data_IF_158573503922
#
_entry.id   IF_158573503922
#
_cell.length_a   1.000
_cell.length_b   1.000
_cell.length_c   1.000
_cell.angle_alpha   90.00
_cell.angle_beta   90.00
_cell.angle_gamma   90.00
#
_symmetry.space_group_name_H-M   'P 1'
#
loop_
_entity.id
_entity.type
_entity.pdbx_description
1 polymer ?
#
# COMPACT_ATOMS: atom_id res chain seq x y z
N UNK A 1 -30.12 59.81 49.23
CA UNK A 1 -31.04 58.60 49.21
C UNK A 1 -30.11 58.59 47.32
N UNK A 2 -29.83 57.02 47.62
CA UNK A 2 -29.38 56.78 45.75
C UNK A 2 -30.23 56.13 45.07
N UNK A 3 -29.80 56.97 44.12
CA UNK A 3 -30.97 56.79 42.62
C UNK A 3 -30.48 55.19 41.90
N UNK A 4 -31.49 54.21 42.33
CA UNK A 4 -31.49 52.83 41.78
C UNK A 4 -31.16 52.65 40.44
N UNK A 5 -30.77 52.86 39.88
CA UNK A 5 -30.90 52.55 37.96
C UNK A 5 -31.79 51.61 37.63
N UNK A 6 -32.71 51.56 37.48
CA UNK A 6 -33.81 50.33 37.04
C UNK A 6 -33.29 50.09 35.64
N UNK A 7 -32.47 48.86 35.38
CA UNK A 7 -32.34 48.28 34.47
C UNK A 7 -33.51 47.89 33.19
N UNK A 8 -33.58 48.74 31.76
CA UNK A 8 -34.78 48.37 30.94
C UNK A 8 -34.76 46.45 31.10
N UNK A 9 -36.22 46.50 31.08
CA UNK A 9 -36.17 44.81 30.55
C UNK A 9 -35.95 44.55 29.19
N UNK A 10 -35.97 45.46 28.51
CA UNK A 10 -35.09 45.02 27.06
C UNK A 10 -33.83 45.53 26.93
N UNK A 11 -33.45 45.81 28.01
CA UNK A 11 -31.84 45.94 27.94
C UNK A 11 -31.49 44.97 28.17
N UNK A 12 -31.83 44.07 29.32
CA UNK A 12 -31.73 42.53 29.86
C UNK A 12 -31.51 41.68 28.47
N UNK A 13 -32.79 41.88 28.01
CA UNK A 13 -32.97 40.45 26.89
C UNK A 13 -32.11 41.19 25.92
N UNK A 14 -32.04 41.80 25.15
CA UNK A 14 -30.67 42.27 24.07
C UNK A 14 -29.39 41.62 24.61
N UNK A 15 -28.62 42.12 25.95
CA UNK A 15 -27.80 40.98 26.53
C UNK A 15 -27.53 40.00 26.37
N UNK A 16 -28.92 39.12 26.73
CA UNK A 16 -28.94 37.75 27.14
C UNK A 16 -28.97 37.52 25.46
N UNK A 17 -29.71 37.87 24.81
CA UNK A 17 -29.14 37.16 23.31
C UNK A 17 -28.04 37.49 22.86
N UNK A 18 -27.45 39.03 22.78
CA UNK A 18 -26.25 38.54 22.23
C UNK A 18 -25.21 37.92 23.13
N UNK A 19 -25.16 38.02 23.80
CA UNK A 19 -24.27 36.60 24.76
C UNK A 19 -24.79 35.14 24.17
N UNK A 20 -25.61 34.77 23.87
CA UNK A 20 -26.30 33.63 23.32
C UNK A 20 -25.87 33.45 22.13
N UNK A 21 -25.83 34.65 21.27
CA UNK A 21 -25.34 34.32 19.93
C UNK A 21 -23.78 34.46 19.76
N UNK A 22 -22.98 35.10 20.98
CA UNK A 22 -21.96 35.04 20.75
C UNK A 22 -21.51 34.09 21.00
N UNK A 23 -21.83 33.10 22.37
CA UNK A 23 -21.27 32.12 22.76
C UNK A 23 -21.80 30.81 21.86
N UNK A 24 -22.55 30.82 21.34
CA UNK A 24 -23.38 29.96 20.16
C UNK A 24 -21.76 30.08 18.82
N UNK A 25 -21.80 31.12 18.57
CA UNK A 25 -20.91 31.92 17.32
C UNK A 25 -19.39 30.79 17.88
N UNK A 26 -19.16 31.24 18.92
CA UNK A 26 -17.58 30.92 19.72
C UNK A 26 -17.44 29.16 19.26
N UNK A 27 -18.98 28.96 19.92
CA UNK A 27 -18.80 27.18 20.51
C UNK A 27 -19.00 26.45 18.84
N UNK A 28 -19.38 26.94 17.94
CA UNK A 28 -19.52 26.67 16.30
C UNK A 28 -18.25 26.64 15.68
N UNK A 29 -17.62 27.69 16.32
CA UNK A 29 -16.23 27.89 15.24
C UNK A 29 -15.06 27.35 15.89
N UNK A 30 -15.46 27.03 17.42
CA UNK A 30 -14.12 25.46 18.25
C UNK A 30 -14.48 24.63 17.90
N UNK A 31 -15.88 24.14 17.83
CA UNK A 31 -16.02 22.65 17.16
C UNK A 31 -15.68 22.42 15.65
N UNK A 32 -15.42 23.07 14.97
CA UNK A 32 -15.43 23.25 13.33
C UNK A 32 -14.14 23.63 13.10
N UNK A 33 -12.82 24.14 13.91
CA UNK A 33 -11.78 24.53 14.05
C UNK A 33 -10.76 23.20 14.42
N UNK A 34 -11.37 22.86 15.50
CA UNK A 34 -10.70 21.41 15.94
C UNK A 34 -11.01 19.96 14.73
N UNK A 35 -11.86 20.22 13.89
CA UNK A 35 -12.01 19.62 12.36
C UNK A 35 -10.81 19.16 11.39
N UNK A 36 -10.34 20.44 11.66
CA UNK A 36 -9.45 20.88 10.61
C UNK A 36 -7.83 19.98 10.94
N UNK A 37 -7.79 18.61 10.62
CA UNK A 37 -7.06 17.97 11.63
C UNK A 37 -5.96 18.37 10.80
N UNK A 38 -4.86 18.45 11.17
CA UNK A 38 -3.76 18.67 10.72
C UNK A 38 -2.82 17.16 10.81
N UNK A 39 -1.90 17.35 9.63
CA UNK A 39 -1.30 15.83 8.99
C UNK A 39 -0.53 15.94 10.54
N UNK A 40 -0.32 14.75 11.00
CA UNK A 40 0.55 14.24 12.00
C UNK A 40 2.21 13.52 11.36
N UNK A 41 3.06 13.34 11.51
CA UNK A 41 3.97 12.35 11.70
C UNK A 41 3.91 11.10 11.83
N UNK A 42 4.67 10.39 10.59
CA UNK A 42 4.48 8.92 11.25
C UNK A 42 5.03 8.14 12.20
N UNK A 43 4.19 7.90 13.35
CA UNK A 43 4.74 7.42 14.66
C UNK A 43 4.98 5.83 14.32
N UNK A 44 4.57 5.06 13.54
CA UNK A 44 5.14 3.72 13.25
C UNK A 44 6.19 3.33 12.42
N UNK A 45 6.76 2.40 12.96
CA UNK A 45 8.55 2.75 12.93
C UNK A 45 8.86 1.89 11.74
N UNK A 46 7.85 0.57 11.35
CA UNK A 46 7.99 0.40 10.31
C UNK A 46 7.54 0.96 8.70
N UNK A 47 6.71 1.97 9.07
CA UNK A 47 6.12 2.91 8.16
C UNK A 47 6.84 3.97 7.90
N UNK A 48 8.17 4.06 8.69
CA UNK A 48 8.82 5.90 8.10
C UNK A 48 9.37 5.84 6.96
N UNK A 49 9.81 4.64 6.69
CA UNK A 49 10.46 4.23 5.38
C UNK A 49 9.64 4.42 3.96
N UNK A 50 8.67 4.94 4.05
CA UNK A 50 7.24 5.87 3.00
C UNK A 50 7.89 6.30 2.35
N UNK A 51 7.48 6.44 1.59
CA UNK A 51 7.77 7.89 0.60
C UNK A 51 6.90 9.55 0.83
N UNK A 52 6.45 8.91 1.97
CA UNK A 52 5.68 10.27 2.74
C UNK A 52 5.67 10.25 4.18
N UNK A 53 6.30 11.44 4.86
CA UNK A 53 6.81 11.06 6.11
C UNK A 53 5.25 11.94 7.43
N UNK A 54 3.69 12.41 6.79
CA UNK A 54 2.90 12.43 7.46
C UNK A 54 1.78 11.76 6.62
N UNK A 55 0.67 11.03 8.12
CA UNK A 55 -0.71 10.55 8.30
C UNK A 55 -1.59 11.66 8.70
N UNK A 56 -2.65 11.08 8.56
CA UNK A 56 -3.81 11.81 9.47
C UNK A 56 -4.58 10.78 10.40
N UNK A 57 -5.15 10.70 11.35
CA UNK A 57 -6.35 10.14 11.72
C UNK A 57 -8.13 10.90 11.40
N UNK A 58 -8.72 9.79 11.08
CA UNK A 58 -8.62 8.38 11.21
C UNK A 58 -8.10 7.92 10.62
N UNK A 59 -7.55 6.59 10.32
CA UNK A 59 -7.18 5.58 9.38
C UNK A 59 -8.76 4.88 8.33
N UNK A 60 -8.02 4.30 7.59
CA UNK A 60 -8.90 3.48 6.95
C UNK A 60 -9.65 2.28 7.34
N UNK A 61 -8.83 2.35 8.05
CA UNK A 61 -10.05 1.20 9.48
C UNK A 61 -9.67 1.32 10.77
N UNK A 62 -10.16 2.77 10.74
CA UNK A 62 -11.17 3.75 11.56
C UNK A 62 -10.26 3.87 13.18
N UNK A 63 -9.44 3.59 13.13
CA UNK A 63 -8.51 3.76 14.12
C UNK A 63 -8.19 5.45 14.28
N UNK A 64 -8.63 5.95 15.18
CA UNK A 64 -8.56 7.30 15.84
C UNK A 64 -7.14 7.34 16.21
N UNK A 65 -6.53 6.78 16.91
CA UNK A 65 -4.93 7.22 16.97
C UNK A 65 -3.74 6.33 16.34
N UNK A 66 -2.74 7.05 16.23
CA UNK A 66 -1.71 6.11 15.66
C UNK A 66 -1.28 4.94 16.82
N UNK A 67 -1.40 5.43 17.59
CA UNK A 67 -0.87 4.51 18.88
C UNK A 67 -1.99 3.32 18.63
N UNK A 68 -3.35 3.48 18.94
CA UNK A 68 -4.59 1.99 18.15
C UNK A 68 -3.93 1.55 16.76
N UNK A 69 -3.59 2.00 16.10
CA UNK A 69 -3.13 1.59 14.51
C UNK A 69 -1.97 1.43 14.93
N UNK A 70 -0.60 1.59 15.58
CA UNK A 70 0.44 0.63 15.79
C UNK A 70 0.35 -0.84 16.22
N UNK A 71 -0.75 -0.63 17.36
CA UNK A 71 -0.78 -2.03 18.04
C UNK A 71 -1.45 -2.75 17.64
N UNK A 72 -2.40 -2.50 16.11
CA UNK A 72 -3.37 -3.66 15.21
C UNK A 72 -1.89 -3.88 14.27
N UNK A 73 -1.43 -2.91 13.63
CA UNK A 73 -0.06 -2.62 12.72
C UNK A 73 1.17 -4.36 13.21
N UNK A 74 1.28 -4.06 14.54
CA UNK A 74 2.70 -5.08 14.86
C UNK A 74 1.80 -6.33 14.85
N UNK A 75 0.84 -6.86 14.43
CA UNK A 75 -0.17 -8.61 14.29
C UNK A 75 0.74 -8.59 13.22
N UNK A 76 1.12 -8.12 12.22
CA UNK A 76 1.89 -8.44 11.07
C UNK A 76 3.08 -9.17 11.44
N UNK A 77 3.54 -8.55 12.35
CA UNK A 77 5.46 -8.41 12.17
C UNK A 77 5.81 -9.67 11.27
N UNK A 78 5.11 -10.67 11.63
CA UNK A 78 5.78 -12.12 11.67
C UNK A 78 5.72 -12.11 10.16
N UNK A 79 4.33 -11.96 9.69
CA UNK A 79 4.49 -11.84 7.23
C UNK A 79 5.08 -10.94 6.84
N UNK A 80 5.51 -9.81 7.82
CA UNK A 80 6.60 -9.05 7.18
C UNK A 80 8.22 -9.26 7.45
N UNK A 81 8.28 -10.17 8.31
CA UNK A 81 9.67 -10.76 8.64
C UNK A 81 10.01 -12.12 7.51
N UNK A 82 8.63 -12.63 7.25
CA UNK A 82 9.18 -13.82 6.24
C UNK A 82 9.21 -13.22 5.00
N UNK A 83 8.65 -11.85 4.77
CA UNK A 83 8.52 -11.43 3.55
C UNK A 83 7.74 -11.89 1.76
N UNK A 84 6.51 -12.90 2.88
CA UNK A 84 6.23 -13.17 1.32
C UNK A 84 5.04 -12.51 0.52
N UNK A 85 5.47 -10.87 0.61
CA UNK A 85 5.39 -10.30 -0.77
C UNK A 85 5.84 -8.58 -0.47
N UNK A 86 6.17 -8.55 -1.42
CA UNK A 86 7.67 -7.34 -1.91
C UNK A 86 6.21 -6.31 -1.48
N UNK A 87 4.90 -6.17 -1.80
CA UNK A 87 4.12 -5.09 -1.82
C UNK A 87 3.10 -4.90 -0.02
N UNK A 88 3.32 -5.88 0.43
CA UNK A 88 2.75 -6.05 1.68
C UNK A 88 3.24 -4.63 2.60
N UNK A 89 4.26 -4.62 3.10
CA UNK A 89 4.26 -3.47 4.05
C UNK A 89 3.92 -2.06 3.47
N UNK A 90 3.95 -1.69 2.17
CA UNK A 90 3.29 -0.86 1.46
C UNK A 90 1.69 -0.88 1.49
N UNK A 91 0.85 -2.40 1.26
CA UNK A 91 -0.28 -1.83 1.48
C UNK A 91 -0.37 -1.57 3.12
N UNK A 92 -0.02 -2.31 4.01
CA UNK A 92 0.00 -2.29 5.43
C UNK A 92 -0.07 -0.82 6.34
N UNK A 93 0.92 -0.13 5.98
CA UNK A 93 1.37 1.34 5.84
C UNK A 93 0.47 2.52 4.97
N UNK A 94 -0.41 1.86 3.88
CA UNK A 94 -0.94 2.88 3.17
C UNK A 94 -2.77 2.74 3.87
N UNK A 95 -2.92 1.44 4.49
CA UNK A 95 -4.42 1.32 5.11
C UNK A 95 -4.02 1.95 6.53
N UNK A 96 -3.19 1.81 7.29
CA UNK A 96 -2.70 2.19 8.83
C UNK A 96 -2.19 3.52 9.19
N UNK A 97 -1.58 4.14 7.77
CA UNK A 97 -0.97 5.61 8.21
C UNK A 97 -0.84 6.04 7.06
N UNK A 98 -2.42 6.16 6.16
CA UNK A 98 -2.32 6.95 4.89
C UNK A 98 -1.64 8.06 4.61
N UNK A 99 -1.52 8.50 3.69
CA UNK A 99 -0.48 9.49 2.84
C UNK A 99 -1.72 10.87 3.46
N UNK A 100 -1.32 12.01 4.30
CA UNK A 100 -1.78 13.19 3.98
C UNK A 100 -1.88 14.11 3.31
N UNK A 101 -3.04 14.31 2.39
CA UNK A 101 -3.05 15.00 1.36
C UNK A 101 -4.37 16.25 1.44
N UNK A 102 -4.22 17.20 1.30
CA UNK A 102 -5.27 18.96 1.30
C UNK A 102 -6.30 18.15 0.50
N UNK A 103 -6.25 18.22 -1.13
CA UNK A 103 -6.81 17.69 -1.87
C UNK A 103 -7.92 16.54 -1.40
N UNK A 104 -7.79 15.42 -0.59
CA UNK A 104 -8.90 14.70 -0.55
C UNK A 104 -9.03 14.19 1.47
N UNK A 105 -10.09 15.43 1.18
CA UNK A 105 -10.52 15.56 2.76
C UNK A 105 -11.70 15.45 2.52
N UNK A 106 -12.63 14.36 3.63
CA UNK A 106 -11.90 13.89 5.12
C UNK A 106 -11.91 12.76 4.77
N UNK A 107 -11.53 12.13 3.37
CA UNK A 107 -11.59 10.33 3.51
C UNK A 107 -10.22 10.22 2.69
N UNK A 108 -8.91 9.35 3.37
CA UNK A 108 -7.96 9.20 2.75
C UNK A 108 -7.21 8.72 1.57
N UNK A 109 -6.77 9.07 0.82
CA UNK A 109 -6.23 7.83 -0.54
C UNK A 109 -6.50 6.50 0.03
N UNK A 110 -7.13 5.85 -0.69
CA UNK A 110 -6.66 4.11 -0.19
C UNK A 110 -5.44 3.68 -1.58
N UNK A 111 -5.05 2.37 -0.48
CA UNK A 111 -4.07 1.56 -1.90
C UNK A 111 -5.00 0.71 -2.95
N UNK A 112 -4.49 0.70 -3.97
CA UNK A 112 -4.81 0.48 -5.06
C UNK A 112 -4.70 -1.33 -5.32
N UNK A 113 -6.60 -1.68 -5.55
CA UNK A 113 -6.92 -3.45 -5.70
C UNK A 113 -5.67 -3.99 -5.67
N UNK A 114 -4.96 -3.77 -7.08
CA UNK A 114 -4.06 -4.94 -7.37
C UNK A 114 -2.96 -5.10 -6.71
N UNK A 115 -2.41 -3.64 -6.07
CA UNK A 115 -1.48 -4.38 -4.81
C UNK A 115 -1.83 -4.79 -3.77
N UNK A 116 -3.07 -5.11 -2.99
CA UNK A 116 -3.77 -5.25 -2.34
C UNK A 116 -4.03 -6.72 -2.70
N UNK A 117 -4.45 -7.55 -3.97
CA UNK A 117 -4.30 -8.63 -4.42
C UNK A 117 -3.64 -9.51 -4.51
N UNK A 118 -2.02 -8.82 -5.00
CA UNK A 118 -0.81 -9.34 -5.14
C UNK A 118 -0.25 -9.23 -3.79
N UNK A 119 -0.14 -8.50 -2.41
CA UNK A 119 0.20 -8.85 -1.06
C UNK A 119 -0.70 -10.35 -0.45
N UNK A 120 -1.93 -10.14 -0.37
CA UNK A 120 -2.98 -11.37 -0.09
C UNK A 120 -2.11 -12.55 -0.96
N UNK A 121 -2.11 -12.53 -2.07
CA UNK A 121 -1.81 -13.67 -2.77
C UNK A 121 -0.68 -14.19 -2.47
N UNK A 122 0.54 -13.62 -1.84
CA UNK A 122 1.68 -14.28 -1.35
C UNK A 122 1.90 -14.37 -0.13
N UNK A 123 1.11 -13.83 0.81
CA UNK A 123 0.89 -13.84 1.85
C UNK A 123 -0.09 -14.83 2.49
N UNK A 124 -1.58 -15.00 2.10
CA UNK A 124 -2.92 -15.60 2.66
C UNK A 124 -2.45 -17.00 2.96
N UNK A 125 -1.19 -17.68 2.03
CA UNK A 125 -0.99 -19.62 2.07
C UNK A 125 -0.11 -19.54 3.32
N UNK A 126 0.62 -18.62 3.44
CA UNK A 126 1.10 -18.54 4.62
C UNK A 126 0.88 -18.66 5.88
N UNK A 127 -0.52 -17.41 6.19
CA UNK A 127 -1.42 -17.20 7.05
C UNK A 127 -1.94 -18.66 7.33
N UNK A 128 -2.72 -19.05 6.12
CA UNK A 128 -3.63 -19.99 6.09
C UNK A 128 -2.89 -21.61 6.96
N UNK A 129 -1.78 -21.83 6.24
CA UNK A 129 -0.92 -22.72 7.07
C UNK A 129 -0.90 -22.88 8.46
N UNK A 130 -1.70 -21.61 9.30
CA UNK A 130 -1.20 -21.72 10.52
C UNK A 130 -2.85 -21.37 11.12
N UNK A 131 -3.97 -21.87 10.10
CA UNK A 131 -5.45 -21.56 10.30
C UNK A 131 -5.56 -20.51 10.64
N UNK A 132 -5.21 -19.52 10.36
CA UNK A 132 -5.46 -17.86 10.16
C UNK A 132 -5.77 -17.00 9.14
N UNK A 133 -6.53 -16.68 8.67
CA UNK A 133 -7.50 -15.78 7.21
C UNK A 133 -7.29 -15.05 7.00
N UNK A 134 -6.90 -14.17 6.17
CA UNK A 134 -6.41 -12.80 5.79
C UNK A 134 -7.82 -12.06 5.77
N UNK A 135 -7.29 -11.14 7.28
CA UNK A 135 -8.23 -10.44 7.62
C UNK A 135 -9.39 -9.31 6.68
N UNK A 136 -10.80 -9.32 7.09
CA UNK A 136 -12.04 -8.40 6.27
C UNK A 136 -11.44 -7.02 6.37
N UNK A 137 -11.26 -6.84 7.27
CA UNK A 137 -10.54 -5.39 7.44
C UNK A 137 -9.53 -5.54 6.46
N UNK A 138 -8.87 -5.99 6.02
CA UNK A 138 -8.22 -6.20 4.04
C UNK A 138 -8.43 -6.11 3.13
N UNK A 139 -9.60 -6.30 3.16
CA UNK A 139 -10.53 -7.24 2.02
C UNK A 139 -10.20 -6.29 0.81
N UNK A 140 -9.74 -6.93 -0.14
CA UNK A 140 -9.37 -6.48 -1.73
C UNK A 140 -10.52 -5.57 -2.20
N UNK A 141 -12.12 -6.75 -1.88
CA UNK A 141 -13.06 -6.15 -2.74
C UNK A 141 -13.52 -4.82 -2.44
N UNK A 142 -13.42 -4.01 -1.46
CA UNK A 142 -13.67 -2.81 -1.41
C UNK A 142 -12.62 -1.86 -1.49
N UNK A 143 -11.73 -2.16 -2.20
CA UNK A 143 -10.16 -1.13 -2.75
C UNK A 143 -10.64 -0.85 -4.49
N UNK A 144 -10.40 0.42 -4.72
CA UNK A 144 -10.70 1.02 -5.98
C UNK A 144 -9.60 0.33 -6.73
N UNK A 145 -10.04 0.13 -8.07
CA UNK A 145 -9.02 -0.39 -9.37
C UNK A 145 -8.78 1.10 -9.69
N UNK A 146 -7.43 1.39 -10.44
CA UNK A 146 -6.90 2.47 -11.00
C UNK A 146 -7.45 2.97 -11.91
N UNK A 147 -8.02 2.52 -13.09
CA UNK A 147 -9.54 3.11 -14.08
C UNK A 147 -10.65 3.62 -13.24
N UNK A 148 -10.79 3.37 -12.26
CA UNK A 148 -11.91 3.55 -12.02
C UNK A 148 -12.50 4.41 -10.28
N UNK A 149 -10.73 5.29 -9.95
CA UNK A 149 -10.59 5.88 -8.79
C UNK A 149 -9.70 6.14 -8.56
N UNK A 150 -9.41 6.84 -7.85
CA UNK A 150 -8.48 7.60 -6.67
C UNK A 150 -7.48 6.29 -5.95
N UNK A 151 -6.24 6.11 -6.25
CA UNK A 151 -5.98 5.22 -5.28
C UNK A 151 -3.98 5.32 -5.38
N UNK A 152 -3.52 4.28 -4.73
CA UNK A 152 -2.24 4.49 -4.69
C UNK A 152 -1.42 3.09 -4.77
N UNK A 153 -0.34 3.16 -5.33
CA UNK A 153 0.79 2.06 -5.78
C UNK A 153 1.99 2.42 -5.70
N UNK A 154 2.76 1.40 -5.30
CA UNK A 154 4.17 1.66 -5.12
C UNK A 154 5.15 1.80 -6.25
N UNK A 155 4.39 1.92 -8.02
CA UNK A 155 5.14 2.11 -9.12
C UNK A 155 4.70 3.33 -9.12
N UNK A 156 4.00 4.43 -8.52
CA UNK A 156 4.27 5.77 -8.63
C UNK A 156 5.13 6.82 -8.13
N UNK A 157 6.39 5.20 -6.96
CA UNK A 157 7.34 6.18 -6.70
C UNK A 157 8.42 5.76 -7.55
N UNK A 158 8.63 6.50 -8.41
CA UNK A 158 10.17 6.25 -9.28
C UNK A 158 11.39 7.09 -8.95
N UNK A 159 11.76 5.90 -7.71
CA UNK A 159 13.80 6.47 -7.64
C UNK A 159 13.97 6.22 -8.86
N UNK A 160 14.85 6.67 -9.54
CA UNK A 160 15.57 6.88 -10.77
C UNK A 160 16.07 5.65 -11.09
N UNK A 161 15.83 5.02 -11.53
CA UNK A 161 16.00 2.96 -11.76
C UNK A 161 15.41 2.93 -12.82
N UNK A 162 16.63 2.93 -14.18
CA UNK A 162 16.25 2.70 -15.54
C UNK A 162 15.14 2.02 -15.43
N UNK A 163 13.59 3.06 -16.15
CA UNK A 163 12.66 1.82 -16.53
C UNK A 163 13.14 0.55 -17.63
N UNK A 164 13.04 -0.13 -17.40
CA UNK A 164 13.11 -1.51 -18.01
C UNK A 164 11.79 -1.42 -18.70
N UNK A 165 11.32 -0.21 -19.90
CA UNK A 165 10.00 -0.81 -20.96
C UNK A 165 10.15 -2.07 -21.53
N UNK A 166 9.14 -2.71 -21.40
CA UNK A 166 8.99 -3.67 -22.26
C UNK A 166 8.70 -3.26 -23.67
N UNK A 167 9.71 -3.00 -24.64
CA UNK A 167 9.76 -2.94 -26.04
C UNK A 167 8.87 -3.63 -26.94
N UNK A 168 7.35 -3.94 -26.69
CA UNK A 168 6.45 -4.15 -27.54
C UNK A 168 5.97 -3.00 -28.77
N UNK A 169 6.58 -3.49 -29.74
CA UNK A 169 6.13 -3.02 -30.76
C UNK A 169 4.74 -2.98 -31.39
N UNK A 170 4.05 -2.35 -30.99
CA UNK A 170 2.74 -1.92 -31.67
C UNK A 170 2.60 -1.35 -32.99
N UNK A 171 3.27 -2.46 -34.20
CA UNK A 171 3.14 -1.77 -35.39
C UNK A 171 1.65 -1.90 -35.94
N UNK A 172 0.96 -0.79 -35.87
CA UNK A 172 -0.29 -0.73 -36.44
C UNK A 172 0.04 -1.01 -38.32
N UNK A 173 -0.31 -1.81 -38.78
CA UNK A 173 -0.45 -1.91 -40.16
C UNK A 173 -1.91 -2.26 -40.64
N UNK A 174 -2.33 -1.13 -40.88
CA UNK A 174 -3.69 -1.41 -41.95
C UNK A 174 -3.02 -1.61 -43.29
N UNK A 175 -3.64 -2.88 -43.45
CA UNK A 175 -3.76 -3.42 -45.32
C UNK A 175 -5.09 -3.42 -45.38
N UNK A 176 -5.66 -2.66 -46.24
CA UNK A 176 -6.89 -3.20 -46.90
C UNK A 176 -6.58 -4.54 -48.17
N UNK A 177 -7.21 -5.41 -48.55
CA UNK A 177 -7.43 -6.61 -49.32
C UNK A 177 -7.59 -7.66 -48.75
N UNK A 178 -8.82 -8.28 -49.69
CA UNK A 178 -9.25 -9.44 -49.54
C UNK A 178 -8.39 -10.54 -50.54
N UNK A 179 -8.31 -11.64 -50.55
CA UNK A 179 -7.59 -12.96 -50.78
C UNK A 179 -8.06 -14.22 -49.53
N UNK A 180 -8.84 -15.09 -50.58
CA UNK A 180 -9.08 -16.60 -50.01
C UNK A 180 -8.16 -17.47 -49.94
N UNK A 181 -7.76 -17.93 -48.75
CA UNK A 181 -6.89 -18.95 -48.91
C UNK A 181 -7.44 -20.40 -48.04
N UNK A 182 -7.56 -21.22 -48.83
CA UNK A 182 -8.28 -22.60 -48.99
C UNK A 182 -8.17 -23.75 -47.87
N UNK A 183 -8.82 -24.64 -47.55
CA UNK A 183 -8.82 -25.68 -46.40
C UNK A 183 -7.57 -26.99 -46.25
N UNK A 184 -6.64 -26.50 -47.16
CA UNK A 184 -5.57 -27.35 -47.38
C UNK A 184 -4.21 -27.22 -46.26
N UNK A 185 -3.53 -25.72 -46.00
CA UNK A 185 -2.76 -25.05 -45.14
C UNK A 185 -2.95 -25.71 -43.92
N UNK A 186 -3.58 -26.18 -43.34
CA UNK A 186 -3.88 -26.56 -41.67
C UNK A 186 -2.99 -27.78 -41.26
N UNK A 187 -1.83 -28.57 -42.22
CA UNK A 187 -0.94 -29.21 -41.43
C UNK A 187 0.40 -29.30 -41.79
N UNK A 188 1.07 -28.11 -40.51
CA UNK A 188 1.92 -29.02 -40.19
C UNK A 188 2.37 -27.23 -39.21
N UNK A 189 2.13 -27.71 -37.86
CA UNK A 189 3.04 -26.72 -36.94
C UNK A 189 3.38 -27.22 -35.54
N UNK A 190 4.37 -28.17 -35.60
CA UNK A 190 4.66 -29.22 -34.21
C UNK A 190 6.01 -28.15 -34.12
N UNK A 191 5.81 -27.61 -32.93
CA UNK A 191 7.43 -26.75 -32.51
C UNK A 191 8.10 -27.78 -31.30
N UNK A 192 9.06 -28.37 -31.77
CA UNK A 192 10.20 -29.16 -31.04
C UNK A 192 11.33 -28.27 -30.63
N UNK A 193 11.69 -28.00 -29.51
CA UNK A 193 12.64 -27.04 -28.57
C UNK A 193 13.41 -27.96 -28.29
N UNK A 194 14.92 -27.67 -28.96
CA UNK A 194 16.20 -28.51 -28.69
C UNK A 194 17.28 -27.22 -28.00
N UNK A 195 17.29 -27.39 -26.64
CA UNK A 195 18.42 -26.84 -26.26
C UNK A 195 20.16 -27.02 -26.55
N UNK A 196 20.40 -25.77 -26.74
CA UNK A 196 22.02 -25.87 -27.41
C UNK A 196 22.62 -24.24 -26.64
N UNK A 197 23.42 -24.31 -25.47
CA UNK A 197 24.05 -23.23 -24.54
C UNK A 197 25.50 -23.15 -25.29
N UNK A 198 26.10 -22.20 -25.76
CA UNK A 198 27.56 -22.22 -25.32
C UNK A 198 28.45 -21.48 -24.45
N UNK A 199 29.30 -21.97 -23.75
CA UNK A 199 29.95 -21.78 -22.80
C UNK A 199 31.55 -20.35 -23.52
N UNK A 200 31.62 -19.60 -22.69
CA UNK A 200 32.58 -18.81 -22.14
C UNK A 200 33.08 -18.66 -21.28
N UNK A 201 34.50 -18.43 -20.88
CA UNK A 201 35.52 -18.77 -19.76
C UNK A 201 35.73 -17.62 -18.52
N UNK A 202 36.53 -17.22 -17.92
CA UNK A 202 36.29 -15.90 -17.12
C UNK A 202 37.74 -15.27 -16.95
N UNK A 203 37.89 -14.41 -16.46
CA UNK A 203 38.75 -13.33 -15.86
C UNK A 203 39.14 -13.24 -14.51
N UNK A 204 40.14 -13.69 -13.61
CA UNK A 204 41.08 -13.21 -12.87
C UNK A 204 40.53 -11.83 -11.69
N UNK A 205 41.07 -12.62 -10.30
CA UNK A 205 41.17 -12.58 -9.07
C UNK A 205 41.42 -10.24 -9.31
N UNK A 206 40.48 -9.99 -8.16
CA UNK A 206 40.85 -8.88 -7.17
C UNK A 206 40.76 -9.10 -6.32
N UNK A 207 41.19 -8.95 -4.93
CA UNK A 207 41.18 -8.81 -3.05
C UNK A 207 39.77 -8.40 -2.78
N UNK A 208 38.82 -8.78 -1.72
CA UNK A 208 39.24 -9.26 -0.34
C UNK A 208 38.53 -8.48 0.77
N UNK A 209 36.93 -8.59 1.24
CA UNK A 209 36.96 -8.15 2.38
C UNK A 209 36.58 -9.68 3.34
N UNK A 210 37.03 -9.85 4.37
CA UNK A 210 36.93 -10.48 5.34
C UNK A 210 35.99 -10.17 5.93
N UNK A 211 34.58 -11.27 6.76
CA UNK A 211 33.78 -11.02 7.17
C UNK A 211 33.73 -12.41 7.81
N UNK A 212 34.87 -13.24 8.50
CA UNK A 212 34.33 -14.39 9.09
C UNK A 212 32.64 -14.19 10.22
N UNK A 213 32.02 -15.24 10.31
CA UNK A 213 31.01 -15.61 11.11
C UNK A 213 30.95 -17.24 10.69
N UNK A 214 31.79 -17.73 11.54
CA UNK A 214 31.84 -19.05 11.18
C UNK A 214 31.00 -19.86 12.26
N UNK A 215 29.91 -20.41 11.65
CA UNK A 215 29.26 -22.05 11.85
C UNK A 215 28.75 -22.35 13.31
N UNK A 216 27.56 -22.24 13.49
CA UNK A 216 27.13 -24.07 13.49
C UNK A 216 25.25 -24.53 13.11
N UNK A 217 25.46 -25.05 11.56
CA UNK A 217 23.90 -25.64 11.40
C UNK A 217 24.13 -27.15 11.88
N UNK A 218 22.56 -27.05 12.59
CA UNK A 218 22.76 -28.70 13.38
C UNK A 218 22.08 -29.70 11.91
N UNK A 219 22.87 -30.83 12.53
CA UNK A 219 22.99 -31.62 11.09
C UNK A 219 21.71 -32.39 11.06
N UNK A 220 21.07 -32.62 10.08
CA UNK A 220 19.85 -34.28 9.49
C UNK A 220 20.22 -34.33 7.86
N UNK A 221 20.43 -35.71 8.12
CA UNK A 221 21.10 -36.65 7.32
C UNK A 221 20.74 -36.56 5.76
N UNK A 222 21.35 -37.33 4.85
CA UNK A 222 21.85 -37.72 3.59
C UNK A 222 20.91 -38.74 2.92
N UNK A 223 19.88 -38.57 2.48
CA UNK A 223 19.46 -39.60 1.99
C UNK A 223 19.61 -39.58 0.26
N UNK A 224 20.83 -40.88 -0.27
CA UNK A 224 20.96 -40.71 -1.46
C UNK A 224 20.05 -41.12 -2.30
N UNK A 225 19.81 -40.80 -3.63
CA UNK A 225 18.04 -40.78 -4.59
C UNK A 225 19.13 -40.32 -5.93
N UNK A 226 19.44 -41.43 -6.46
CA UNK A 226 19.60 -40.91 -7.75
C UNK A 226 18.42 -41.11 -8.93
N UNK A 227 18.03 -40.67 -9.71
CA UNK A 227 16.95 -40.89 -11.14
C UNK A 227 18.24 -40.50 -11.82
N UNK A 228 17.91 -42.01 -12.69
CA UNK A 228 18.21 -41.70 -14.51
C UNK A 228 17.82 -41.53 -15.56
N UNK A 229 18.24 -41.01 -16.78
CA UNK A 229 17.27 -40.36 -17.48
C UNK A 229 17.16 -41.55 -18.55
N UNK A 230 15.29 -41.48 -19.30
CA UNK A 230 15.40 -42.14 -20.30
C UNK A 230 14.12 -40.76 -21.24
#
# INVERSE_FOLDING_TARGET
MPFKRVESPHAILTLVILTVVWTTRLRLTSAFVHRLDKCEPIAIPRCRAMPYNMTRMPNLLHHSTQENARLAFDQFHVLLDQGCSDVLLFLLCAMYVPICTVAFQPEPIPPCRDVCERARAGCEPLMNAYNVSWPEALSCSRLPRYERGVCVSPEAIVTPTVSKKPKGKVTATMFHQSARITSEDVAKQTIHCEANSPQRTPPTEAEGVSLEMRLKPILLEREDGGCNVS
#
